data_IF_235130861918
#
_entry.id   IF_235130861918
#
_cell.length_a   1.000
_cell.length_b   1.000
_cell.length_c   1.000
_cell.angle_alpha   90.00
_cell.angle_beta   90.00
_cell.angle_gamma   90.00
#
_symmetry.space_group_name_H-M   'P 1'
#
loop_
_entity.id
_entity.type
_entity.pdbx_description
1 polymer ?
#
# COMPACT_ATOMS: atom_id res chain seq x y z
N UNK A 1 20.37 -37.28 -62.04
CA UNK A 1 20.52 -38.91 -62.61
C UNK A 1 21.74 -39.00 -62.01
N UNK A 2 21.69 -40.71 -62.40
CA UNK A 2 22.97 -41.61 -61.71
C UNK A 2 23.42 -41.57 -60.33
N UNK A 3 23.03 -42.52 -59.04
CA UNK A 3 23.63 -44.13 -59.08
C UNK A 3 25.00 -44.63 -59.33
N UNK A 4 25.12 -45.00 -58.78
CA UNK A 4 26.45 -46.79 -58.20
C UNK A 4 26.30 -46.90 -57.08
N UNK A 5 25.64 -48.16 -56.11
CA UNK A 5 26.12 -49.02 -56.14
C UNK A 5 27.48 -49.76 -55.79
N UNK A 6 27.63 -50.45 -54.24
CA UNK A 6 28.62 -51.64 -54.25
C UNK A 6 28.04 -52.07 -52.76
N UNK A 7 28.09 -53.19 -52.82
CA UNK A 7 28.65 -54.32 -52.85
C UNK A 7 29.87 -54.24 -52.40
N UNK A 8 29.94 -54.94 -51.30
CA UNK A 8 29.67 -56.04 -50.56
C UNK A 8 30.97 -56.83 -49.25
N UNK A 9 30.00 -57.31 -48.76
CA UNK A 9 31.03 -58.52 -48.22
C UNK A 9 30.14 -59.70 -47.27
N UNK A 10 30.33 -60.42 -47.56
CA UNK A 10 29.90 -61.84 -46.82
C UNK A 10 30.57 -62.52 -46.37
N UNK A 11 30.32 -63.17 -45.19
CA UNK A 11 30.64 -64.66 -44.81
C UNK A 11 30.34 -64.56 -42.91
N UNK A 12 30.46 -65.92 -42.71
CA UNK A 12 29.14 -65.88 -41.72
C UNK A 12 29.26 -67.14 -40.19
N UNK A 13 28.64 -66.73 -39.40
CA UNK A 13 29.31 -67.53 -37.90
C UNK A 13 27.52 -67.85 -37.49
N UNK A 14 26.43 -68.55 -37.98
CA UNK A 14 25.61 -69.45 -37.34
C UNK A 14 25.98 -70.18 -36.09
N UNK A 15 25.71 -69.65 -34.89
CA UNK A 15 25.23 -70.92 -33.94
C UNK A 15 25.46 -70.45 -32.57
N UNK A 16 23.97 -70.45 -31.44
CA UNK A 16 24.18 -70.84 -30.37
C UNK A 16 24.24 -69.69 -29.47
N UNK A 17 23.04 -69.36 -29.04
CA UNK A 17 22.63 -69.53 -27.97
C UNK A 17 21.25 -68.81 -27.77
N UNK A 18 20.36 -69.32 -28.20
CA UNK A 18 18.42 -69.73 -28.22
C UNK A 18 18.89 -70.84 -26.75
N UNK A 19 18.83 -70.11 -25.62
CA UNK A 19 18.64 -71.09 -24.57
C UNK A 19 18.38 -70.66 -22.70
N UNK A 20 18.21 -69.48 -23.35
CA UNK A 20 17.62 -68.47 -21.90
C UNK A 20 16.06 -67.67 -21.93
N UNK A 21 15.44 -68.48 -22.52
CA UNK A 21 14.18 -67.64 -22.74
C UNK A 21 12.69 -68.78 -22.03
N UNK A 22 12.85 -68.89 -20.67
CA UNK A 22 12.06 -70.10 -20.15
C UNK A 22 12.52 -70.01 -18.28
N UNK A 23 12.69 -69.31 -17.80
CA UNK A 23 12.35 -69.25 -16.29
C UNK A 23 12.08 -67.96 -15.52
N UNK A 24 11.18 -66.84 -16.25
CA UNK A 24 11.02 -66.00 -15.69
C UNK A 24 8.74 -65.29 -15.54
N UNK A 25 8.76 -66.70 -15.29
CA UNK A 25 7.22 -66.59 -15.24
C UNK A 25 7.02 -67.33 -13.36
N UNK A 26 6.61 -66.06 -12.98
CA UNK A 26 6.45 -66.28 -11.50
C UNK A 26 7.07 -65.40 -10.35
N UNK A 27 6.88 -64.23 -10.88
CA UNK A 27 6.83 -63.36 -9.01
C UNK A 27 6.27 -61.69 -9.44
N UNK A 28 4.62 -61.95 -9.68
CA UNK A 28 4.09 -60.97 -9.60
C UNK A 28 4.13 -60.44 -8.07
N UNK A 29 5.16 -59.49 -8.09
CA UNK A 29 5.35 -58.66 -6.70
C UNK A 29 4.13 -57.46 -7.35
N UNK A 30 2.93 -57.03 -6.24
CA UNK A 30 1.82 -55.93 -6.61
C UNK A 30 2.62 -54.96 -6.49
N UNK A 31 3.17 -54.39 -7.24
CA UNK A 31 3.74 -52.90 -7.43
C UNK A 31 2.37 -52.15 -6.73
N UNK A 32 1.78 -51.95 -5.86
CA UNK A 32 0.65 -50.73 -5.44
C UNK A 32 1.25 -49.43 -5.92
N UNK A 33 -0.20 -49.10 -6.87
CA UNK A 33 0.27 -47.71 -7.77
C UNK A 33 -0.32 -46.87 -6.20
N UNK A 34 1.38 -46.22 -6.06
CA UNK A 34 1.58 -45.21 -5.12
C UNK A 34 0.34 -43.95 -5.03
N UNK A 35 -0.04 -43.81 -4.18
CA UNK A 35 -1.43 -43.28 -3.92
C UNK A 35 -1.05 -42.00 -4.56
N UNK A 36 -1.44 -41.47 -5.82
CA UNK A 36 -1.69 -40.23 -5.93
C UNK A 36 -2.09 -39.34 -5.10
N UNK A 37 -1.83 -38.67 -4.11
CA UNK A 37 -2.30 -37.26 -3.44
C UNK A 37 -3.18 -36.96 -4.33
N UNK A 38 -4.41 -37.11 -4.30
CA UNK A 38 -5.47 -36.02 -5.41
C UNK A 38 -5.41 -35.08 -4.10
N UNK A 39 -5.01 -33.51 -4.72
CA UNK A 39 -5.22 -32.51 -3.86
C UNK A 39 -6.63 -31.71 -4.82
N UNK A 40 -8.07 -32.27 -3.79
CA UNK A 40 -9.16 -31.91 -4.27
C UNK A 40 -9.01 -30.31 -3.85
N UNK A 41 -8.41 -29.39 -4.95
CA UNK A 41 -8.90 -27.86 -4.84
C UNK A 41 -10.41 -27.72 -4.93
N UNK A 42 -11.11 -27.94 -4.34
CA UNK A 42 -12.79 -27.40 -4.21
C UNK A 42 -12.28 -25.82 -3.97
N UNK A 43 -12.00 -25.23 -5.51
CA UNK A 43 -12.00 -24.09 -5.72
C UNK A 43 -13.56 -23.15 -5.18
N UNK A 44 -13.41 -22.74 -4.56
CA UNK A 44 -14.91 -21.98 -3.98
C UNK A 44 -14.84 -20.78 -4.89
N UNK A 45 -15.96 -20.68 -5.19
CA UNK A 45 -16.54 -19.50 -6.19
C UNK A 45 -15.82 -18.17 -5.64
N UNK A 46 -14.99 -16.95 -6.68
CA UNK A 46 -14.36 -16.35 -6.12
C UNK A 46 -15.41 -15.09 -5.31
N UNK A 47 -16.83 -15.22 -6.00
CA UNK A 47 -18.01 -14.73 -5.29
C UNK A 47 -18.48 -15.12 -4.21
N UNK A 48 -18.48 -15.92 -3.19
CA UNK A 48 -18.53 -16.45 -2.19
C UNK A 48 -17.43 -16.14 -1.05
N UNK A 49 -15.85 -16.03 -1.67
CA UNK A 49 -14.74 -15.45 -0.78
C UNK A 49 -15.08 -13.80 -0.95
N UNK A 50 -15.37 -13.03 -1.68
CA UNK A 50 -15.73 -11.67 -2.09
C UNK A 50 -16.85 -11.30 -0.69
N UNK A 51 -17.94 -12.49 -0.14
CA UNK A 51 -18.53 -11.93 0.29
C UNK A 51 -18.71 -11.66 1.94
N UNK A 52 -17.64 -12.33 2.55
CA UNK A 52 -17.29 -12.81 3.68
C UNK A 52 -15.81 -11.31 3.85
N UNK A 53 -15.23 -10.88 2.71
CA UNK A 53 -14.18 -9.93 2.92
C UNK A 53 -14.61 -8.89 3.60
N UNK A 54 -14.34 -8.19 5.02
CA UNK A 54 -14.73 -6.75 5.32
C UNK A 54 -14.54 -5.70 4.54
N UNK A 55 -13.55 -5.43 3.83
CA UNK A 55 -12.68 -4.49 2.68
C UNK A 55 -12.18 -5.30 1.51
N UNK A 56 -12.37 -4.69 0.49
CA UNK A 56 -11.36 -4.68 -0.51
C UNK A 56 -10.61 -3.43 -0.03
N UNK A 57 -10.35 -2.12 -0.15
CA UNK A 57 -9.93 -0.70 -0.40
C UNK A 57 -8.48 -1.40 0.13
N UNK A 58 -7.59 -0.95 -1.03
CA UNK A 58 -6.10 -0.95 -1.05
C UNK A 58 -5.47 0.22 0.50
N UNK A 59 -4.54 -0.73 0.82
CA UNK A 59 -4.10 -0.20 1.83
C UNK A 59 -2.72 0.04 1.84
N UNK A 60 -1.99 1.06 2.62
CA UNK A 60 -0.19 1.50 2.60
C UNK A 60 0.28 0.89 3.63
N UNK A 61 0.83 0.25 3.81
CA UNK A 61 1.71 -0.25 5.32
C UNK A 61 2.80 0.86 5.61
N UNK A 62 3.14 1.23 6.40
CA UNK A 62 3.40 2.39 6.67
C UNK A 62 4.52 1.87 8.23
N UNK A 63 6.30 2.15 8.41
CA UNK A 63 6.82 1.37 9.61
C UNK A 63 6.20 2.85 10.07
N UNK A 64 6.70 2.47 11.45
CA UNK A 64 6.38 3.64 12.49
C UNK A 64 8.03 4.74 12.12
N UNK A 65 8.62 4.16 11.96
CA UNK A 65 10.75 4.69 11.78
C UNK A 65 11.21 4.18 10.87
N UNK A 66 12.10 5.39 10.06
CA UNK A 66 12.56 5.56 9.12
C UNK A 66 14.00 4.79 8.65
N UNK A 67 14.48 3.53 9.66
CA UNK A 67 15.93 2.88 9.63
C UNK A 67 15.17 1.84 10.65
N UNK A 68 15.05 1.48 11.27
CA UNK A 68 14.50 0.67 12.45
C UNK A 68 13.19 0.32 12.74
N UNK A 69 12.15 -0.26 12.25
CA UNK A 69 10.61 -0.23 12.73
C UNK A 69 10.19 -1.25 13.66
N UNK A 70 10.22 -1.11 14.36
CA UNK A 70 9.27 -1.72 15.47
C UNK A 70 8.05 -2.02 15.28
N UNK A 71 7.49 -1.47 14.65
CA UNK A 71 6.31 -1.15 14.69
C UNK A 71 5.24 -1.00 12.93
N UNK A 72 4.65 -1.33 12.74
CA UNK A 72 4.05 -0.66 10.80
C UNK A 72 2.41 -0.45 11.44
N UNK A 73 1.63 0.43 10.47
CA UNK A 73 0.48 1.20 10.46
C UNK A 73 -0.29 1.10 9.07
N UNK A 74 -1.40 0.72 9.15
CA UNK A 74 -2.21 0.37 7.91
C UNK A 74 -3.02 2.06 7.61
N UNK A 75 -2.38 2.31 6.51
CA UNK A 75 -3.48 3.63 6.11
C UNK A 75 -4.38 3.38 4.53
N UNK A 76 -5.59 3.89 4.71
CA UNK A 76 -5.64 4.16 3.49
C UNK A 76 -7.56 3.28 4.06
N UNK A 77 -7.80 3.03 4.58
CA UNK A 77 -8.73 2.07 5.09
C UNK A 77 -9.68 3.63 5.68
N UNK A 78 -11.19 3.26 5.17
CA UNK A 78 -11.66 4.22 5.46
C UNK A 78 -12.62 4.34 6.60
N UNK A 79 -13.97 5.09 7.20
CA UNK A 79 -14.17 4.96 8.53
C UNK A 79 -15.51 3.77 8.34
N UNK A 80 -15.88 3.49 7.07
CA UNK A 80 -16.49 2.65 6.57
C UNK A 80 -16.05 1.29 6.81
N UNK A 81 -14.55 0.84 6.26
CA UNK A 81 -14.25 -0.15 6.68
C UNK A 81 -13.53 -0.65 7.64
N UNK A 82 -13.61 0.47 8.18
CA UNK A 82 -13.07 0.21 9.90
C UNK A 82 -14.03 -0.86 10.59
N UNK A 83 -15.66 0.29 10.61
CA UNK A 83 -16.10 -0.56 11.13
C UNK A 83 -16.57 -1.20 10.77
N UNK A 84 -16.49 -1.95 9.40
CA UNK A 84 -16.81 -3.31 8.68
C UNK A 84 -15.79 -4.49 9.63
N UNK A 85 -14.69 -3.94 9.49
CA UNK A 85 -13.21 -4.90 9.71
C UNK A 85 -13.28 -4.76 10.89
N UNK A 86 -14.14 -4.24 11.99
CA UNK A 86 -13.85 -3.79 13.36
C UNK A 86 -13.64 -5.34 14.18
N UNK A 87 -12.27 -5.72 15.00
CA UNK A 87 -12.24 -6.76 15.67
C UNK A 87 -11.88 -8.19 14.73
N UNK A 88 -11.33 -7.76 13.45
CA UNK A 88 -10.82 -8.97 12.50
C UNK A 88 -9.20 -8.71 13.22
N UNK A 89 -9.08 -10.47 12.94
CA UNK A 89 -7.74 -10.40 13.06
C UNK A 89 -6.89 -10.00 11.98
N UNK A 90 -5.35 -9.00 11.80
CA UNK A 90 -4.96 -8.25 10.89
C UNK A 90 -3.52 -9.06 11.18
N UNK A 91 -2.49 -9.63 9.75
CA UNK A 91 -1.59 -10.21 9.75
C UNK A 91 -0.93 -9.43 8.51
N UNK A 92 -0.16 -8.82 9.11
CA UNK A 92 0.84 -7.86 8.10
C UNK A 92 2.55 -9.06 7.95
N UNK A 93 2.80 -8.88 6.47
CA UNK A 93 4.04 -9.61 6.45
C UNK A 93 4.67 -8.72 5.30
N UNK A 94 6.37 -8.52 5.61
CA UNK A 94 7.04 -8.15 4.90
C UNK A 94 8.04 -8.30 3.88
N UNK A 95 8.47 -8.63 2.70
CA UNK A 95 9.11 -9.44 1.91
C UNK A 95 9.83 -8.44 1.94
N UNK A 96 11.36 -9.18 1.46
CA UNK A 96 12.39 -8.37 1.11
C UNK A 96 12.65 -9.27 0.26
N UNK A 97 14.14 -9.23 -1.05
CA UNK A 97 14.57 -9.77 -1.78
C UNK A 97 14.55 -11.54 -1.70
N UNK A 98 15.25 -11.83 -0.58
CA UNK A 98 15.21 -12.98 -0.30
C UNK A 98 14.12 -13.98 0.65
N UNK A 99 13.06 -13.47 1.06
CA UNK A 99 12.40 -14.12 2.12
C UNK A 99 11.78 -13.30 3.14
N UNK A 100 10.74 -13.93 4.17
CA UNK A 100 10.31 -12.78 4.81
C UNK A 100 11.23 -11.77 6.22
N UNK A 101 10.96 -10.67 5.80
CA UNK A 101 12.11 -9.57 6.61
C UNK A 101 11.21 -9.58 8.50
N UNK A 102 9.48 -9.55 8.64
CA UNK A 102 9.09 -9.27 9.04
C UNK A 102 8.06 -9.40 9.30
N UNK A 103 7.41 -9.80 10.70
CA UNK A 103 5.47 -9.92 10.34
C UNK A 103 4.93 -9.10 11.82
N UNK A 104 4.47 -8.85 11.72
CA UNK A 104 2.87 -8.09 12.70
C UNK A 104 1.74 -8.73 12.34
N UNK A 105 1.24 -8.52 14.23
CA UNK A 105 -0.45 -9.45 14.09
C UNK A 105 -1.35 -8.73 15.03
N UNK A 106 -2.06 -8.42 15.06
CA UNK A 106 -3.33 -7.72 16.01
C UNK A 106 -4.44 -8.46 15.89
N UNK A 107 -5.28 -7.39 16.10
CA UNK A 107 -7.00 -7.26 15.94
C UNK A 107 -7.29 -5.69 15.15
N UNK A 108 -8.00 -5.41 14.33
CA UNK A 108 -8.12 -4.25 13.50
C UNK A 108 -9.03 -3.13 14.81
N UNK A 109 -9.19 -2.61 15.40
CA UNK A 109 -9.83 -1.40 16.03
C UNK A 109 -10.22 -0.58 15.34
N UNK A 110 -11.31 0.14 15.63
CA UNK A 110 -11.43 2.04 15.17
C UNK A 110 -10.32 3.04 15.52
N UNK A 111 -9.87 3.46 14.22
CA UNK A 111 -8.83 4.99 13.98
C UNK A 111 -7.79 4.25 13.14
N UNK A 112 -6.39 5.01 13.77
CA UNK A 112 -5.18 5.02 13.60
C UNK A 112 -4.63 3.92 14.66
N UNK A 113 -4.00 2.24 14.25
CA UNK A 113 -3.75 1.43 15.12
C UNK A 113 -2.56 1.41 14.48
N UNK A 114 -1.16 0.99 15.19
CA UNK A 114 0.46 0.19 14.81
C UNK A 114 -0.11 -0.84 15.29
N UNK A 115 0.87 -1.85 14.72
CA UNK A 115 0.95 -3.41 14.93
C UNK A 115 2.48 -3.32 14.80
N UNK A 116 3.00 -4.38 15.99
CA UNK A 116 4.27 -4.64 16.57
C UNK A 116 4.75 -5.51 15.41
N UNK A 117 5.81 -4.92 15.04
CA UNK A 117 6.59 -6.12 13.92
C UNK A 117 7.39 -7.15 14.84
N UNK A 118 7.65 -7.92 14.21
CA UNK A 118 8.53 -9.07 14.58
C UNK A 118 9.50 -9.30 13.89
N UNK A 119 10.70 -9.23 14.12
CA UNK A 119 11.72 -8.92 13.55
C UNK A 119 12.69 -7.17 13.58
N UNK A 120 13.58 -6.90 12.70
CA UNK A 120 13.86 -5.54 12.52
C UNK A 120 14.40 -5.13 11.34
N UNK A 121 13.29 -5.14 10.33
CA UNK A 121 13.69 -5.21 9.02
C UNK A 121 13.95 -3.33 8.62
N UNK A 122 15.07 -2.87 7.97
CA UNK A 122 15.67 -1.90 7.56
C UNK A 122 14.41 -1.60 6.24
N UNK A 123 14.01 -0.65 6.58
CA UNK A 123 12.43 0.10 5.39
C UNK A 123 12.59 -0.42 4.13
N UNK A 124 14.06 0.57 3.53
CA UNK A 124 14.58 0.27 2.20
C UNK A 124 14.76 -1.11 1.10
N UNK A 125 14.74 -2.55 2.29
CA UNK A 125 14.96 -3.77 2.03
C UNK A 125 13.63 -4.41 1.73
N UNK A 126 12.50 -3.94 2.30
CA UNK A 126 11.56 -3.90 2.07
C UNK A 126 10.64 -4.22 0.32
N UNK A 127 10.38 -4.94 -0.13
CA UNK A 127 10.07 -4.99 -1.55
C UNK A 127 8.33 -5.37 -2.21
N UNK A 128 7.93 -6.04 -0.96
CA UNK A 128 6.54 -6.18 -1.02
C UNK A 128 6.26 -6.50 0.46
N UNK A 129 4.50 -6.36 0.68
CA UNK A 129 4.22 -6.96 1.35
C UNK A 129 2.48 -7.05 1.46
N UNK A 130 2.13 -7.94 2.28
CA UNK A 130 1.22 -8.61 2.32
C UNK A 130 0.04 -8.30 3.36
N UNK A 131 -1.07 -8.05 3.56
CA UNK A 131 -2.09 -7.65 4.51
C UNK A 131 -3.26 -8.44 4.43
N UNK A 132 -3.75 -9.70 5.42
CA UNK A 132 -4.47 -9.78 5.89
C UNK A 132 -5.70 -9.43 6.84
N UNK A 133 -6.61 -9.41 6.65
CA UNK A 133 -7.59 -8.75 7.20
C UNK A 133 -8.73 -9.88 7.60
N UNK A 134 -9.13 -10.36 8.81
CA UNK A 134 -10.12 -11.77 9.02
C UNK A 134 -9.74 -12.54 8.10
N UNK A 135 -8.50 -13.14 7.37
CA UNK A 135 -8.31 -14.19 6.41
C UNK A 135 -8.22 -13.83 5.40
N UNK A 136 -8.59 -12.78 4.74
CA UNK A 136 -8.92 -12.44 3.76
C UNK A 136 -7.81 -11.02 3.10
N UNK A 137 -7.12 -11.47 1.97
CA UNK A 137 -5.88 -10.59 0.83
C UNK A 137 -6.85 -9.15 0.68
N UNK A 138 -5.87 -7.69 1.57
CA UNK A 138 -6.23 -6.92 1.14
C UNK A 138 -5.01 -5.89 0.47
N UNK A 139 -5.60 -5.80 -0.91
CA UNK A 139 -4.72 -4.90 -1.66
C UNK A 139 -3.13 -3.90 -0.35
N UNK A 140 -2.17 -4.47 -0.57
CA UNK A 140 -1.65 -3.68 0.07
C UNK A 140 -0.06 -3.28 -0.91
N UNK A 141 0.35 -1.51 0.07
CA UNK A 141 1.91 -1.30 -0.90
C UNK A 141 2.15 -1.06 0.20
N UNK A 142 3.62 -1.00 0.14
CA UNK A 142 4.78 -0.44 1.05
C UNK A 142 4.93 1.12 0.97
N UNK A 143 5.23 1.98 2.03
CA UNK A 143 5.48 3.14 1.91
C UNK A 143 6.80 3.63 3.32
N UNK A 144 7.37 3.92 2.80
CA UNK A 144 8.44 4.62 4.15
C UNK A 144 7.86 5.63 4.78
N UNK A 145 8.01 6.16 6.00
CA UNK A 145 7.15 6.53 7.06
C UNK A 145 7.91 8.01 6.42
N UNK A 146 7.18 8.94 6.50
CA UNK A 146 6.98 9.98 6.36
C UNK A 146 5.85 10.89 5.77
N UNK A 147 5.58 11.81 5.61
CA UNK A 147 4.38 12.61 5.50
C UNK A 147 3.02 11.58 4.86
N UNK A 148 1.85 11.42 5.15
CA UNK A 148 0.66 10.76 4.09
C UNK A 148 0.97 11.87 2.83
N UNK A 149 0.62 10.96 1.84
CA UNK A 149 0.63 11.04 0.62
C UNK A 149 -0.23 12.45 0.35
N UNK A 150 0.03 13.75 -0.25
CA UNK A 150 -0.79 14.73 -0.40
C UNK A 150 -1.77 14.28 -1.08
N UNK A 151 -2.73 14.34 -0.60
CA UNK A 151 -4.08 13.80 -1.63
C UNK A 151 -5.48 15.14 -1.26
N UNK A 152 -6.31 14.76 -2.23
CA UNK A 152 -7.46 15.33 -1.64
C UNK A 152 -8.64 15.06 -2.40
N UNK A 153 -9.64 15.13 -2.04
CA UNK A 153 -11.09 14.14 -2.79
C UNK A 153 -12.43 15.21 -2.67
N UNK A 154 -12.77 15.28 -3.97
CA UNK A 154 -14.53 16.53 -3.85
C UNK A 154 -15.57 15.38 -2.96
N UNK A 155 -16.26 16.14 -1.86
CA UNK A 155 -17.26 16.10 -0.95
C UNK A 155 -18.24 16.58 -1.20
N UNK A 156 -19.61 16.04 -1.62
CA UNK A 156 -20.73 16.80 -1.53
C UNK A 156 -21.60 17.70 -0.27
N UNK A 157 -22.09 18.66 -0.67
CA UNK A 157 -22.46 19.02 0.53
C UNK A 157 -23.63 18.27 2.02
N UNK A 158 -23.95 17.08 1.21
CA UNK A 158 -24.49 16.19 2.17
C UNK A 158 -23.00 14.97 3.19
N UNK A 159 -21.90 15.24 2.84
CA UNK A 159 -21.00 14.65 3.19
C UNK A 159 -20.11 13.55 2.39
N UNK A 160 -21.12 13.25 1.77
CA UNK A 160 -20.68 11.58 0.45
C UNK A 160 -19.77 11.82 -0.57
N UNK A 161 -19.00 11.28 -0.73
CA UNK A 161 -17.90 10.92 -1.68
C UNK A 161 -18.30 11.55 -3.23
N UNK A 162 -17.75 13.08 -3.71
CA UNK A 162 -18.15 13.00 -5.31
C UNK A 162 -17.59 11.80 -6.36
N UNK A 163 -17.82 11.30 -7.31
CA UNK A 163 -17.52 11.18 -8.55
C UNK A 163 -16.14 12.10 -9.55
N UNK A 164 -16.66 13.21 -9.22
CA UNK A 164 -15.79 14.88 -9.15
C UNK A 164 -14.04 14.00 -9.20
N UNK A 165 -13.53 13.89 -10.07
CA UNK A 165 -11.86 13.78 -9.78
C UNK A 165 -11.27 14.77 -8.88
N UNK A 166 -10.31 14.36 -8.22
CA UNK A 166 -9.33 15.59 -7.30
C UNK A 166 -8.39 14.79 -7.83
N UNK A 167 -7.15 15.85 -8.06
CA UNK A 167 -5.72 15.78 -8.02
C UNK A 167 -4.82 16.71 -7.66
N UNK A 168 -3.58 15.93 -6.65
CA UNK A 168 -2.87 17.02 -6.41
C UNK A 168 -1.58 17.39 -6.92
N UNK A 169 -1.65 18.54 -8.12
CA UNK A 169 -0.86 18.78 -9.30
C UNK A 169 0.30 19.05 -8.66
N UNK A 170 0.62 19.50 -8.01
CA UNK A 170 2.20 20.25 -7.44
C UNK A 170 2.14 20.77 -6.03
N UNK A 171 3.32 21.10 -5.29
CA UNK A 171 3.98 21.64 -4.28
C UNK A 171 5.26 22.78 -4.42
N UNK A 172 4.92 23.65 -4.33
CA UNK A 172 5.93 25.06 -4.10
C UNK A 172 6.66 24.64 -2.55
N UNK A 173 7.29 24.79 -3.23
CA UNK A 173 8.79 24.87 -1.87
C UNK A 173 8.51 26.14 -1.26
N UNK A 174 8.57 26.15 -0.19
CA UNK A 174 8.75 28.00 0.50
C UNK A 174 9.94 28.71 -0.30
N UNK A 175 10.24 29.85 -0.59
CA UNK A 175 10.46 30.81 -0.89
C UNK A 175 11.60 31.03 0.32
N UNK A 176 11.30 31.42 1.40
CA UNK A 176 11.57 31.90 2.54
C UNK A 176 11.54 31.33 3.74
N UNK A 177 12.31 30.81 4.94
CA UNK A 177 12.31 30.31 6.17
C UNK A 177 12.28 31.40 7.62
N UNK A 178 12.90 32.51 6.68
CA UNK A 178 13.02 33.71 8.33
C UNK A 178 11.64 33.49 9.28
N UNK A 179 11.86 33.34 9.89
CA UNK A 179 10.22 33.73 10.84
C UNK A 179 9.10 33.11 10.50
N UNK A 180 9.13 33.23 9.04
CA UNK A 180 7.67 32.53 8.50
C UNK A 180 8.13 31.34 7.15
N UNK A 181 7.18 30.50 6.45
CA UNK A 181 7.59 30.19 5.71
C UNK A 181 6.05 29.37 5.27
N UNK A 182 6.13 29.92 3.71
CA UNK A 182 4.99 29.67 2.53
C UNK A 182 4.77 28.77 2.10
N UNK A 183 4.05 27.34 2.46
CA UNK A 183 3.89 26.26 1.35
C UNK A 183 2.45 25.98 1.07
N UNK A 184 2.89 26.19 -0.75
CA UNK A 184 1.84 26.28 -1.50
C UNK A 184 1.62 24.52 -2.12
N UNK A 185 0.01 24.51 -2.17
CA UNK A 185 -0.15 22.74 -2.77
C UNK A 185 -1.05 23.14 -4.02
N UNK A 186 -0.66 22.85 -5.27
CA UNK A 186 -1.76 23.05 -6.17
C UNK A 186 -2.75 21.65 -6.42
N UNK A 187 -4.26 21.75 -6.61
CA UNK A 187 -4.89 20.73 -6.69
C UNK A 187 -5.81 21.08 -7.87
N UNK A 188 -6.11 20.25 -8.63
CA UNK A 188 -7.20 20.51 -9.45
C UNK A 188 -8.26 19.09 -9.49
N UNK A 189 -9.81 19.97 -9.66
CA UNK A 189 -10.62 19.41 -9.46
C UNK A 189 -11.76 20.07 -10.22
N UNK A 190 -11.49 19.75 -11.67
CA UNK A 190 -12.24 19.28 -12.58
C UNK A 190 -13.54 19.16 -12.68
N UNK A 191 -14.62 20.19 -12.94
CA UNK A 191 -15.82 19.66 -12.57
C UNK A 191 -16.57 19.73 -11.81
N UNK A 192 -15.96 20.17 -10.33
CA UNK A 192 -16.64 20.44 -8.93
C UNK A 192 -17.74 21.32 -9.33
N UNK A 193 -19.06 20.68 -8.43
CA UNK A 193 -20.09 21.35 -8.46
C UNK A 193 -19.95 22.67 -7.36
N UNK A 194 -21.09 23.57 -7.46
CA UNK A 194 -21.34 24.90 -6.65
C UNK A 194 -21.95 24.13 -4.99
N UNK A 195 -22.20 22.88 -4.60
CA UNK A 195 -22.52 22.40 -3.59
C UNK A 195 -21.62 21.09 -3.14
N UNK A 196 -20.35 21.19 -3.95
CA UNK A 196 -19.82 20.63 -3.25
C UNK A 196 -18.07 21.47 -2.86
N UNK A 197 -17.35 20.79 -2.38
CA UNK A 197 -15.90 21.13 -1.56
C UNK A 197 -15.15 20.41 -1.86
N UNK A 198 -13.44 20.79 -1.91
CA UNK A 198 -12.37 19.99 -1.90
C UNK A 198 -11.53 19.35 -0.31
N UNK A 199 -11.70 18.50 0.20
CA UNK A 199 -10.91 17.84 0.99
C UNK A 199 -9.54 17.84 1.31
N UNK A 200 -8.35 17.95 1.89
CA UNK A 200 -6.65 18.31 1.28
C UNK A 200 -6.84 17.63 2.96
N UNK A 201 -5.47 16.60 2.22
CA UNK A 201 -4.70 16.59 3.60
C UNK A 201 -3.23 16.63 2.73
N UNK A 202 -2.06 17.46 2.90
CA UNK A 202 -1.19 17.86 2.22
C UNK A 202 -0.01 17.85 3.78
N UNK A 203 1.19 17.28 3.64
CA UNK A 203 2.63 17.24 4.70
C UNK A 203 3.84 18.06 3.71
N UNK A 204 3.96 18.93 4.36
CA UNK A 204 5.51 19.67 4.65
C UNK A 204 6.56 18.84 4.80
N UNK A 205 7.41 18.72 3.71
CA UNK A 205 8.43 17.73 3.42
C UNK A 205 9.48 18.13 4.53
N UNK A 206 10.07 17.34 5.63
CA UNK A 206 10.75 17.50 6.23
C UNK A 206 12.50 17.81 5.51
N UNK A 207 12.61 17.54 4.33
CA UNK A 207 14.02 18.56 3.82
C UNK A 207 13.92 19.39 3.50
N UNK A 208 12.95 20.42 3.47
CA UNK A 208 12.59 21.33 3.06
C UNK A 208 12.54 22.42 4.48
N UNK A 209 12.77 21.93 5.46
CA UNK A 209 12.69 22.66 7.18
C UNK A 209 14.23 23.13 7.22
N UNK A 210 14.42 24.31 8.07
CA UNK A 210 15.44 24.73 8.03
C UNK A 210 16.38 23.75 9.52
N UNK A 211 17.36 24.03 9.86
CA UNK A 211 18.26 23.32 10.81
C UNK A 211 17.47 23.51 12.01
N UNK A 212 16.84 23.10 13.07
CA UNK A 212 16.71 23.49 14.23
C UNK A 212 15.11 24.05 14.24
N UNK A 213 14.37 23.65 13.13
CA UNK A 213 12.79 23.89 13.39
C UNK A 213 11.87 23.05 14.14
N UNK A 214 11.41 23.02 14.70
CA UNK A 214 10.46 22.20 15.90
C UNK A 214 8.90 22.25 15.28
N UNK A 215 8.69 21.10 14.72
CA UNK A 215 7.20 21.21 14.46
C UNK A 215 5.99 21.33 15.87
N UNK A 216 6.51 20.69 16.82
CA UNK A 216 5.53 20.93 18.18
C UNK A 216 5.57 22.59 18.46
N UNK A 217 6.40 23.08 17.98
CA UNK A 217 6.35 24.78 18.36
C UNK A 217 5.76 25.53 16.91
N UNK A 218 5.64 25.05 16.01
CA UNK A 218 5.10 25.31 14.81
C UNK A 218 3.29 25.63 14.84
N UNK A 219 3.08 26.80 14.07
CA UNK A 219 1.35 26.77 13.63
C UNK A 219 1.61 27.44 12.80
N UNK A 220 0.09 26.89 12.28
CA UNK A 220 -0.30 27.79 10.65
C UNK A 220 -1.14 29.21 10.95
N UNK A 221 -0.81 30.24 10.82
CA UNK A 221 -1.07 31.62 10.90
C UNK A 221 -1.55 32.10 9.96
N UNK A 222 -2.03 31.57 8.54
CA UNK A 222 -2.70 32.16 7.28
C UNK A 222 -2.62 30.64 6.77
N UNK A 223 -3.88 31.07 5.76
CA UNK A 223 -4.19 29.79 4.76
C UNK A 223 -4.97 30.55 3.67
N UNK A 224 -5.09 30.74 2.09
CA UNK A 224 -5.57 31.28 1.41
C UNK A 224 -7.10 30.64 0.53
N UNK A 225 -7.70 31.04 -0.44
CA UNK A 225 -8.68 30.80 -0.90
C UNK A 225 -9.96 30.24 -0.18
N UNK A 226 -10.42 31.09 1.12
CA UNK A 226 -11.44 30.70 2.30
C UNK A 226 -11.22 29.01 2.92
N UNK A 227 -9.71 28.62 2.74
CA UNK A 227 -9.39 27.31 3.02
C UNK A 227 -9.94 26.92 4.98
N UNK A 228 -10.76 26.16 5.11
CA UNK A 228 -10.82 25.90 6.80
C UNK A 228 -10.15 24.58 7.23
N UNK A 229 -8.93 25.06 8.29
CA UNK A 229 -8.31 24.00 9.01
C UNK A 229 -9.23 22.80 9.64
N UNK A 230 -8.77 21.76 9.49
CA UNK A 230 -9.46 20.58 10.18
C UNK A 230 -8.58 20.04 10.81
N UNK A 231 -6.96 20.50 10.74
CA UNK A 231 -5.98 19.87 11.34
C UNK A 231 -5.81 20.32 12.60
N UNK A 232 -5.17 19.65 14.06
CA UNK A 232 -4.88 20.62 15.08
C UNK A 232 -3.02 20.97 14.70
N UNK A 233 -2.58 21.86 16.03
CA UNK A 233 -1.02 22.43 15.49
C UNK A 233 -0.22 21.07 15.86
N UNK A 234 -0.67 20.16 16.69
CA UNK A 234 0.12 18.95 16.85
C UNK A 234 -0.19 17.71 15.83
N UNK A 235 -0.87 18.28 14.85
CA UNK A 235 -1.11 16.93 13.88
C UNK A 235 -0.16 17.73 12.87
N UNK A 236 0.56 18.78 12.79
CA UNK A 236 2.18 19.26 11.83
C UNK A 236 3.29 17.91 11.74
N UNK A 237 3.60 18.11 10.24
CA UNK A 237 3.70 18.89 9.58
C UNK A 237 2.81 18.69 8.66
N UNK A 238 1.83 17.61 8.97
CA UNK A 238 0.56 17.40 8.08
C UNK A 238 -0.61 18.31 8.54
N UNK A 239 -1.23 18.74 7.02
CA UNK A 239 -2.34 20.03 7.55
C UNK A 239 -3.42 19.17 6.55
N UNK A 240 -4.57 19.45 7.24
CA UNK A 240 -5.24 18.91 6.77
C UNK A 240 -6.87 20.11 6.32
N UNK A 241 -7.78 20.05 5.64
CA UNK A 241 -8.60 21.35 5.60
C UNK A 241 -9.50 21.12 4.73
N UNK A 242 -10.21 22.21 4.39
CA UNK A 242 -11.76 21.80 3.23
C UNK A 242 -10.85 23.63 2.65
N UNK A 243 -11.68 23.30 1.09
CA UNK A 243 -11.38 24.31 0.74
C UNK A 243 -13.04 24.54 -0.07
N UNK A 244 -13.58 25.55 -0.20
CA UNK A 244 -15.09 26.07 -0.75
C UNK A 244 -15.06 25.64 -1.68
N UNK A 245 -16.82 25.51 -2.22
CA UNK A 245 -17.01 25.31 -3.22
C UNK A 245 -16.51 26.57 -4.66
N UNK A 246 -16.88 26.40 -5.93
CA UNK A 246 -16.76 27.59 -6.62
C UNK A 246 -15.53 28.38 -6.35
N UNK A 247 -14.42 27.41 -6.09
CA UNK A 247 -13.28 28.55 -6.44
C UNK A 247 -12.31 28.61 -7.49
N UNK A 248 -12.97 27.87 -8.43
CA UNK A 248 -12.69 27.14 -9.52
C UNK A 248 -12.57 25.63 -10.12
N UNK A 249 -11.81 25.90 -11.27
CA UNK A 249 -11.27 24.20 -11.84
C UNK A 249 -9.49 23.65 -11.16
N UNK A 250 -8.84 24.78 -10.58
CA UNK A 250 -7.87 24.44 -10.05
C UNK A 250 -7.34 25.28 -9.15
N UNK A 251 -7.40 24.94 -7.79
CA UNK A 251 -7.76 26.05 -7.01
C UNK A 251 -6.09 25.54 -6.18
N UNK A 252 -5.73 26.46 -5.78
CA UNK A 252 -4.53 26.31 -4.70
C UNK A 252 -4.44 26.64 -3.20
N UNK A 253 -4.37 25.87 -2.25
CA UNK A 253 -4.22 26.13 -0.76
C UNK A 253 -2.47 26.44 -0.57
N UNK A 254 -2.18 27.81 -0.26
CA UNK A 254 -1.21 28.41 0.22
C UNK A 254 -1.58 28.34 1.80
N UNK A 255 -0.45 28.26 2.99
CA UNK A 255 -0.66 28.14 3.87
C UNK A 255 0.81 29.06 4.02
N UNK A 256 0.66 29.81 5.46
CA UNK A 256 1.60 29.80 6.14
C UNK A 256 1.96 29.34 7.50
N UNK A 257 3.32 28.52 7.82
CA UNK A 257 3.67 28.43 8.87
C UNK A 257 4.85 29.51 9.65
N UNK A 258 4.88 29.56 10.34
CA UNK A 258 5.53 29.83 11.38
C UNK A 258 5.70 29.44 13.22
N UNK A 259 7.12 29.80 13.46
CA UNK A 259 7.33 29.04 15.03
C UNK A 259 7.46 30.55 16.23
N UNK A 260 7.29 31.65 15.40
CA UNK A 260 7.18 32.78 16.00
C UNK A 260 5.76 32.99 16.79
N UNK A 261 5.82 33.25 18.41
CA UNK A 261 4.66 33.62 18.89
C UNK A 261 4.05 35.05 18.61
N UNK A 262 3.12 35.00 18.86
CA UNK A 262 1.89 36.14 19.08
C UNK A 262 0.84 36.28 18.09
N UNK A 263 0.80 35.60 17.37
CA UNK A 263 0.31 35.33 15.89
C UNK A 263 -1.31 34.34 16.55
N UNK A 264 -2.58 34.75 16.34
CA UNK A 264 -3.33 33.42 16.56
C UNK A 264 -3.01 32.07 15.93
N UNK A 265 -2.87 31.00 16.25
CA UNK A 265 -2.86 29.89 15.64
C UNK A 265 -4.43 29.55 14.45
N UNK A 266 -4.44 29.22 13.39
CA UNK A 266 -5.70 29.18 12.64
C UNK A 266 -5.82 27.06 12.47
N UNK A 267 -4.64 26.64 12.93
CA UNK A 267 -5.20 25.32 13.49
C UNK A 267 -5.58 24.84 14.83
N UNK A 268 -6.24 24.16 14.72
CA UNK A 268 -7.05 23.45 15.79
C UNK A 268 -6.07 23.59 17.50
N UNK A 269 -6.48 23.64 18.01
CA UNK A 269 -5.93 23.79 19.63
C UNK A 269 -5.79 22.07 20.03
#
# INVERSE_FOLDING_TARGET
MSRRRGLGRRWPGVAALAALALAVVGAGLPVEPASASRLDVRAQPAAVVARNACTATPVQVVPTTTTAPTAVRLDGLTAADQAACAGRPVVVTLFGASGVLGTAQGTLASGTQTYALTGAPTPTAVTRVRVLVGGFAVPATWRLPGPAPDSCRVVKADGSASATPCTVTGTGAPNFWTGNAYWTVYFSAPGIQQDEHVEFAFTVPDRAVPAGWVWSAATVVQVNNAAQLTSRCADLPTVRGTLPGNIGATPEVQVRLTTEGGMPPLCLP
#
